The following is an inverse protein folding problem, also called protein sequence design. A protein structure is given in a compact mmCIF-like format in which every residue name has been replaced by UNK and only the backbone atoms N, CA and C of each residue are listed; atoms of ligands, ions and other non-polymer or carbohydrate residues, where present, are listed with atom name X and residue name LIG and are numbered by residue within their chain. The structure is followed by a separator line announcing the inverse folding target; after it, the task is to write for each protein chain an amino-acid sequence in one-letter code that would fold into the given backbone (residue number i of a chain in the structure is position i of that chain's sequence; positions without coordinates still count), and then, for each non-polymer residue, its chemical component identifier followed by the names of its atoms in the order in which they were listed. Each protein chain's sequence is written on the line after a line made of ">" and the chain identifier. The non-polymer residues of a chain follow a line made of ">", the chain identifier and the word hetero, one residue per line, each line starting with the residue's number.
data_IF_680423045174
#
_entry.id   IF_680423045174
#
_cell.length_a   1.000
_cell.length_b   1.000
_cell.length_c   1.000
_cell.angle_alpha   90.00
_cell.angle_beta   90.00
_cell.angle_gamma   90.00
#
_symmetry.space_group_name_H-M   'P 1'
#
loop_
_entity.id
_entity.type
_entity.pdbx_description
1 polymer ?
#
# COMPACT_ATOMS: atom_id res chain seq x y z
N UNK A 1 25.13 17.66 -0.22
CA UNK A 1 23.92 17.48 -0.93
C UNK A 1 22.99 16.44 -1.71
N UNK A 2 22.37 16.14 -0.45
CA UNK A 2 22.47 14.62 -0.29
C UNK A 2 20.53 14.81 -0.54
N UNK A 3 20.00 16.36 -0.15
CA UNK A 3 18.48 16.57 0.49
C UNK A 3 17.51 16.69 -0.80
N UNK A 4 17.57 16.53 -2.31
CA UNK A 4 17.37 17.01 -3.30
C UNK A 4 16.11 15.78 -3.87
N UNK A 5 16.78 14.68 -3.78
CA UNK A 5 16.05 13.14 -4.18
C UNK A 5 14.78 12.63 -3.30
N UNK A 6 15.10 12.85 -1.72
CA UNK A 6 13.58 12.50 -1.13
C UNK A 6 12.27 13.22 -1.65
N UNK A 7 12.49 14.29 -1.93
CA UNK A 7 11.06 15.46 -2.20
C UNK A 7 10.18 14.90 -3.31
N UNK A 8 10.55 13.91 -4.06
CA UNK A 8 10.22 14.17 -5.85
C UNK A 8 9.55 12.78 -5.73
N UNK A 9 9.43 11.66 -4.33
CA UNK A 9 8.71 10.64 -4.50
C UNK A 9 7.01 11.04 -3.93
N UNK A 10 6.95 12.43 -3.03
CA UNK A 10 5.98 12.56 -2.51
C UNK A 10 4.76 13.25 -3.26
N UNK A 11 5.39 13.85 -4.74
CA UNK A 11 3.98 14.78 -5.40
C UNK A 11 3.41 14.14 -6.59
N UNK A 12 4.35 12.24 -6.45
CA UNK A 12 3.49 11.64 -7.42
C UNK A 12 2.29 10.66 -7.06
N UNK A 13 2.31 10.68 -6.16
CA UNK A 13 1.03 9.74 -5.21
C UNK A 13 -0.56 10.84 -5.27
N UNK A 14 -0.08 12.31 -5.55
CA UNK A 14 -1.59 13.22 -5.52
C UNK A 14 -1.77 12.94 -7.07
N UNK A 15 -0.99 12.71 -8.11
CA UNK A 15 -1.30 13.20 -9.49
C UNK A 15 -2.40 12.08 -9.76
N UNK A 16 -2.17 10.87 -9.56
CA UNK A 16 -2.89 9.43 -9.92
C UNK A 16 -4.59 9.35 -9.74
N UNK A 17 -5.22 10.35 -8.98
CA UNK A 17 -6.33 10.31 -8.67
C UNK A 17 -7.36 11.47 -9.59
N UNK A 18 -6.51 12.32 -10.41
CA UNK A 18 -7.02 13.00 -11.59
C UNK A 18 -7.32 12.61 -13.04
N UNK A 19 -6.60 11.27 -13.27
CA UNK A 19 -6.72 10.77 -14.23
C UNK A 19 -7.52 9.82 -14.88
N UNK A 20 -8.58 9.42 -13.84
CA UNK A 20 -9.42 8.35 -13.94
C UNK A 20 -10.58 8.37 -14.08
N UNK A 21 -11.16 9.90 -13.95
CA UNK A 21 -12.56 10.80 -14.80
C UNK A 21 -12.19 11.17 -15.87
N UNK A 22 -11.97 10.54 -16.74
CA UNK A 22 -11.84 11.27 -18.40
C UNK A 22 -11.49 10.51 -19.33
N UNK A 23 -12.98 9.22 -19.97
CA UNK A 23 -13.21 9.02 -21.42
C UNK A 23 -14.09 7.94 -21.16
N UNK A 24 -15.30 8.31 -21.82
CA UNK A 24 -16.38 7.33 -21.88
C UNK A 24 -17.25 8.86 -23.01
N UNK A 25 -17.26 8.59 -24.50
CA UNK A 25 -17.56 8.94 -25.54
C UNK A 25 -17.63 8.14 -26.60
N UNK A 26 -19.31 7.93 -26.79
CA UNK A 26 -19.84 8.23 -27.89
C UNK A 26 -19.58 7.29 -28.73
N UNK A 27 -21.17 6.44 -28.83
CA UNK A 27 -21.66 5.62 -30.30
C UNK A 27 -22.65 5.17 -30.32
N UNK A 28 -24.00 5.93 -31.11
CA UNK A 28 -25.12 5.67 -31.28
C UNK A 28 -25.21 4.55 -31.82
N UNK A 29 -26.42 3.64 -31.57
CA UNK A 29 -27.19 2.84 -32.74
C UNK A 29 -28.61 2.45 -31.87
N UNK A 30 -29.40 3.01 -32.65
CA UNK A 30 -30.87 3.27 -32.57
C UNK A 30 -31.33 1.46 -32.67
N UNK A 31 -32.04 0.95 -31.87
CA UNK A 31 -32.85 -0.09 -31.90
C UNK A 31 -33.96 0.19 -30.69
N UNK A 32 -34.95 -0.27 -31.56
CA UNK A 32 -36.45 0.26 -30.45
C UNK A 32 -36.35 -1.03 -29.92
N UNK A 33 -36.66 -1.19 -28.80
CA UNK A 33 -37.55 -2.77 -27.60
C UNK A 33 -38.12 -2.26 -27.58
N UNK A 34 -39.59 -3.42 -27.45
CA UNK A 34 -40.90 -3.45 -26.63
C UNK A 34 -40.86 -2.98 -25.40
N UNK A 35 -41.51 -1.65 -24.98
CA UNK A 35 -42.04 -1.73 -23.56
C UNK A 35 -42.80 -2.49 -22.89
N UNK A 36 -41.76 -3.78 -22.32
CA UNK A 36 -41.91 -4.20 -21.23
C UNK A 36 -41.90 -3.97 -19.52
N UNK A 37 -43.11 -3.84 -18.93
CA UNK A 37 -43.42 -3.29 -17.40
C UNK A 37 -42.05 -3.01 -16.60
N UNK A 38 -42.12 -2.12 -16.27
CA UNK A 38 -41.63 -1.43 -15.51
C UNK A 38 -41.43 -1.96 -14.18
N UNK A 39 -40.87 -2.96 -13.47
CA UNK A 39 -41.24 -3.19 -12.17
C UNK A 39 -40.40 -1.94 -11.17
N UNK A 40 -41.02 -1.51 -10.76
CA UNK A 40 -40.43 -0.54 -9.92
C UNK A 40 -39.31 -1.52 -8.80
N UNK A 41 -37.88 -1.25 -8.96
CA UNK A 41 -37.46 -1.68 -7.84
C UNK A 41 -37.73 -0.95 -6.34
N UNK A 42 -38.15 -1.94 -5.85
CA UNK A 42 -38.64 -1.29 -4.52
C UNK A 42 -37.18 -1.15 -4.21
N UNK A 43 -37.55 0.33 -3.70
CA UNK A 43 -36.34 1.49 -3.40
C UNK A 43 -36.01 -0.01 -2.01
N UNK A 44 -34.74 -0.21 -1.74
CA UNK A 44 -34.05 -0.93 -0.76
C UNK A 44 -33.82 0.48 0.60
N UNK A 45 -34.28 -0.35 1.26
CA UNK A 45 -34.35 0.58 2.88
C UNK A 45 -33.04 1.21 2.81
N UNK A 46 -32.77 2.96 3.45
CA UNK A 46 -31.47 3.62 3.59
C UNK A 46 -30.62 2.86 4.79
N UNK A 47 -29.74 2.02 3.98
CA UNK A 47 -28.49 1.33 4.91
C UNK A 47 -27.14 2.05 5.38
N UNK A 48 -26.81 1.75 6.43
CA UNK A 48 -25.90 2.53 7.38
C UNK A 48 -24.50 2.02 7.06
N UNK A 49 -23.70 2.57 6.61
CA UNK A 49 -21.72 2.03 5.99
C UNK A 49 -21.44 2.05 7.33
N UNK A 50 -20.94 1.25 8.23
CA UNK A 50 -19.73 1.33 9.52
C UNK A 50 -18.12 1.43 8.60
N UNK A 51 -18.18 2.43 8.77
CA UNK A 51 -16.46 2.11 8.46
C UNK A 51 -15.47 2.77 9.76
N UNK A 52 -14.59 1.92 9.69
CA UNK A 52 -12.82 2.08 10.57
C UNK A 52 -12.12 2.87 10.20
N UNK A 53 -11.71 3.86 10.46
CA UNK A 53 -10.25 4.52 9.79
C UNK A 53 -9.36 4.55 11.18
N UNK A 54 -8.49 3.46 10.43
CA UNK A 54 -6.94 3.15 11.03
C UNK A 54 -5.86 3.51 10.69
N UNK A 55 -5.34 4.96 11.18
CA UNK A 55 -3.98 5.83 10.65
C UNK A 55 -3.36 6.28 12.28
N UNK A 56 -2.18 6.72 12.01
CA UNK A 56 -1.07 7.06 13.23
C UNK A 56 -1.98 8.98 13.58
N UNK A 57 -1.95 9.12 14.66
CA UNK A 57 -2.53 9.91 15.25
C UNK A 57 -1.21 10.98 15.28
N UNK A 58 0.15 10.47 15.49
CA UNK A 58 1.23 11.55 15.20
C UNK A 58 1.51 11.68 14.17
N UNK A 59 1.96 13.23 13.86
CA UNK A 59 1.82 14.23 12.78
C UNK A 59 3.08 14.48 12.05
N UNK A 60 3.92 13.48 12.53
CA UNK A 60 4.97 12.94 11.87
C UNK A 60 4.89 12.27 10.49
N UNK A 61 3.96 11.35 10.91
CA UNK A 61 3.65 10.50 9.28
C UNK A 61 2.71 11.30 8.76
N UNK A 62 2.99 11.27 7.22
CA UNK A 62 2.33 11.53 5.90
C UNK A 62 1.24 11.35 5.98
N UNK A 63 0.62 10.44 6.13
CA UNK A 63 -0.70 9.95 6.26
C UNK A 63 -1.05 10.08 7.47
N UNK A 64 -1.13 10.56 8.82
CA UNK A 64 -1.80 11.36 10.10
C UNK A 64 -3.12 11.50 9.85
N UNK A 65 -3.78 11.23 10.49
CA UNK A 65 -5.48 11.31 10.78
C UNK A 65 -5.30 12.81 10.50
N UNK A 66 -4.97 13.57 10.92
CA UNK A 66 -5.07 14.65 10.70
C UNK A 66 -4.84 15.66 9.36
N UNK A 67 -3.79 14.85 8.69
CA UNK A 67 -3.56 14.95 7.43
C UNK A 67 -4.79 14.44 6.46
N UNK A 68 -5.09 13.19 6.53
CA UNK A 68 -6.40 12.21 5.51
C UNK A 68 -7.30 12.62 5.69
N UNK A 69 -7.70 12.35 7.32
CA UNK A 69 -9.31 12.92 7.56
C UNK A 69 -10.57 13.92 6.56
N UNK A 70 -9.69 15.16 6.07
CA UNK A 70 -10.57 15.98 4.88
C UNK A 70 -10.67 14.73 3.75
N UNK A 71 -9.86 14.29 3.79
CA UNK A 71 -9.71 13.37 1.91
C UNK A 71 -10.80 12.65 2.32
N UNK A 72 -10.58 11.56 3.20
CA UNK A 72 -11.75 10.70 3.11
C UNK A 72 -13.14 11.49 3.68
N UNK A 73 -13.62 12.51 4.85
CA UNK A 73 -15.11 12.74 4.47
C UNK A 73 -15.51 13.30 3.47
N UNK A 74 -14.33 13.88 2.59
CA UNK A 74 -14.63 14.35 1.14
C UNK A 74 -15.12 13.11 0.66
N UNK A 75 -14.15 12.51 0.24
CA UNK A 75 -14.89 11.16 -0.73
C UNK A 75 -15.84 10.30 -0.44
N UNK A 76 -16.27 10.25 0.85
CA UNK A 76 -17.38 9.71 1.48
C UNK A 76 -18.82 10.50 1.31
N UNK A 77 -18.42 11.48 1.34
CA UNK A 77 -19.59 12.63 1.18
C UNK A 77 -19.83 12.10 -0.41
N UNK A 78 -18.95 12.47 -1.04
CA UNK A 78 -18.92 12.42 -2.97
C UNK A 78 -19.42 11.25 -3.22
N UNK A 79 -19.46 10.05 -2.32
CA UNK A 79 -20.02 8.73 -2.74
C UNK A 79 -21.54 8.57 -2.25
N UNK A 80 -22.11 9.74 -1.05
CA UNK A 80 -23.44 9.63 -0.72
C UNK A 80 -24.43 10.15 -1.89
N UNK A 81 -23.33 10.86 -2.92
CA UNK A 81 -24.60 11.45 -3.78
C UNK A 81 -24.59 12.90 -3.83
N UNK A 82 -23.67 13.31 -3.21
CA UNK A 82 -24.21 14.96 -2.88
C UNK A 82 -23.72 16.18 -4.37
N UNK A 83 -22.78 15.18 -5.19
CA UNK A 83 -22.17 16.33 -6.01
C UNK A 83 -21.39 15.92 -7.61
N UNK A 84 -22.20 14.18 -8.22
CA UNK A 84 -21.51 14.19 -9.41
C UNK A 84 -22.91 13.88 -10.14
N UNK A 85 -24.03 13.46 -9.73
CA UNK A 85 -25.14 12.74 -10.66
C UNK A 85 -24.93 11.44 -10.81
N UNK A 86 -24.10 10.75 -10.01
CA UNK A 86 -24.08 9.08 -10.36
C UNK A 86 -24.02 8.86 -8.99
N UNK A 87 -25.70 8.56 -8.47
CA UNK A 87 -25.27 7.88 -7.54
C UNK A 87 -24.72 5.93 -7.58
N UNK A 88 -23.64 5.85 -6.65
CA UNK A 88 -23.35 4.52 -6.73
C UNK A 88 -24.18 3.69 -5.79
N UNK A 89 -24.61 3.96 -4.51
CA UNK A 89 -25.60 3.88 -3.65
C UNK A 89 -26.62 3.94 -3.13
N UNK A 90 -27.62 2.97 -2.84
CA UNK A 90 -29.26 3.47 -2.50
C UNK A 90 -29.27 4.52 -2.06
N UNK A 91 -30.21 5.50 -2.28
CA UNK A 91 -30.85 7.04 -1.49
C UNK A 91 -30.93 6.32 0.04
N UNK A 92 -30.45 7.55 0.89
CA UNK A 92 -30.39 7.74 2.32
C UNK A 92 -29.29 6.42 2.68
N UNK A 93 -28.64 6.11 2.17
CA UNK A 93 -27.60 5.36 2.81
C UNK A 93 -26.66 6.46 3.20
N UNK A 94 -26.07 6.02 4.46
CA UNK A 94 -25.00 6.92 5.24
C UNK A 94 -23.92 6.01 5.77
N UNK A 95 -22.63 6.95 5.71
CA UNK A 95 -21.36 6.48 6.97
C UNK A 95 -21.63 6.31 7.82
N UNK A 96 -21.09 5.55 8.69
CA UNK A 96 -20.60 6.02 9.86
C UNK A 96 -19.34 5.70 10.11
N UNK A 97 -18.00 6.57 10.74
CA UNK A 97 -16.88 6.69 10.07
C UNK A 97 -16.37 6.81 11.99
N UNK A 98 -15.69 6.00 12.49
CA UNK A 98 -14.83 5.92 13.51
C UNK A 98 -13.59 5.65 13.51
N UNK A 99 -12.73 6.85 13.85
CA UNK A 99 -11.13 7.25 13.79
C UNK A 99 -10.91 6.94 14.59
N UNK A 100 -9.79 5.58 15.00
CA UNK A 100 -8.86 5.10 15.61
C UNK A 100 -6.92 5.03 15.35
N UNK A 101 -6.54 5.54 16.65
CA UNK A 101 -4.95 5.57 15.75
C UNK A 101 -4.68 4.27 16.12
N UNK A 102 -3.83 4.16 14.92
CA UNK A 102 -2.77 2.76 13.99
C UNK A 102 -1.95 2.67 15.29
N UNK A 103 -1.13 3.89 15.22
CA UNK A 103 0.51 3.68 15.96
C UNK A 103 1.32 3.28 14.99
N UNK A 104 1.02 2.74 13.87
CA UNK A 104 1.84 1.81 13.02
C UNK A 104 2.16 0.92 13.39
N UNK A 105 1.54 0.22 14.64
CA UNK A 105 1.95 -1.24 15.40
C UNK A 105 0.84 -2.05 15.26
N UNK A 106 1.02 -2.56 16.86
CA UNK A 106 -0.42 -3.52 16.98
C UNK A 106 -1.40 -3.01 17.74
N UNK A 107 -1.66 -1.55 18.16
CA UNK A 107 -2.36 -0.84 18.39
C UNK A 107 -3.23 -0.79 17.13
N UNK A 108 -3.53 -0.52 16.01
CA UNK A 108 -4.00 -1.06 14.90
C UNK A 108 -5.08 -2.54 15.22
N UNK A 109 -4.46 -3.52 15.64
CA UNK A 109 -5.02 -5.09 15.86
C UNK A 109 -5.84 -4.56 16.86
N UNK A 110 -5.45 -4.37 18.23
CA UNK A 110 -6.07 -4.22 18.79
C UNK A 110 -7.72 -3.25 18.87
N UNK A 111 -7.17 -1.80 18.41
CA UNK A 111 -8.31 -1.12 18.01
C UNK A 111 -9.56 -1.86 17.47
N UNK A 112 -9.37 -2.35 16.36
CA UNK A 112 -10.34 -3.29 15.65
C UNK A 112 -10.97 -4.61 16.42
N UNK A 113 -10.13 -5.16 17.30
CA UNK A 113 -10.41 -6.47 18.00
C UNK A 113 -11.44 -5.55 19.09
N UNK A 114 -10.90 -4.45 19.85
CA UNK A 114 -11.93 -3.67 20.89
C UNK A 114 -13.25 -3.19 20.78
N UNK A 115 -13.40 -2.59 19.23
CA UNK A 115 -14.30 -2.09 18.41
C UNK A 115 -15.40 -3.25 18.39
N UNK A 116 -14.87 -4.08 17.82
CA UNK A 116 -16.08 -5.87 17.90
C UNK A 116 -16.17 -5.86 18.97
N UNK A 117 -15.57 -6.02 20.01
CA UNK A 117 -15.94 -6.25 21.30
C UNK A 117 -17.13 -5.71 22.07
N UNK A 118 -16.41 -4.26 21.71
CA UNK A 118 -17.81 -3.21 22.41
C UNK A 118 -18.72 -3.16 21.86
N UNK A 119 -18.89 -3.57 20.14
CA UNK A 119 -20.05 -3.88 19.57
C UNK A 119 -20.76 -5.36 19.44
N UNK A 120 -20.17 -6.10 20.25
CA UNK A 120 -21.11 -7.40 20.73
C UNK A 120 -20.95 -8.62 20.02
N UNK A 121 -19.75 -8.19 19.42
CA UNK A 121 -19.35 -9.04 17.96
C UNK A 121 -19.88 -8.54 16.89
N UNK A 122 -20.04 -7.80 16.36
CA UNK A 122 -20.54 -6.77 15.24
C UNK A 122 -19.31 -6.07 14.83
N UNK A 123 -19.00 -6.38 13.32
CA UNK A 123 -17.70 -5.80 12.82
C UNK A 123 -17.98 -4.79 12.20
N UNK A 124 -17.60 -3.53 11.55
CA UNK A 124 -17.36 -2.83 10.75
C UNK A 124 -17.57 -3.19 9.36
N UNK A 125 -18.32 -2.99 8.47
CA UNK A 125 -18.61 -2.83 7.08
C UNK A 125 -17.38 -2.94 6.30
N UNK A 126 -16.41 -1.54 6.43
CA UNK A 126 -15.12 -1.53 6.14
C UNK A 126 -13.92 -0.93 6.85
N UNK A 127 -12.86 -1.19 6.40
CA UNK A 127 -11.94 -0.65 7.26
C UNK A 127 -10.34 0.23 6.45
N UNK A 128 -10.60 1.37 6.04
CA UNK A 128 -9.09 2.01 5.74
C UNK A 128 -8.50 2.54 6.54
N UNK A 129 -6.93 1.27 6.24
CA UNK A 129 -6.10 1.22 6.87
C UNK A 129 -6.17 0.26 7.51
N UNK A 130 -4.83 -0.49 8.55
CA UNK A 130 -3.78 0.82 8.60
C UNK A 130 -3.07 1.12 7.18
N UNK A 131 -2.03 1.83 6.91
CA UNK A 131 -0.75 1.99 5.68
C UNK A 131 0.31 1.30 6.42
N UNK A 132 0.59 1.15 7.21
CA UNK A 132 1.90 1.05 7.97
C UNK A 132 2.23 -0.58 7.75
N UNK A 133 3.45 -1.19 7.35
CA UNK A 133 3.38 -2.56 7.24
C UNK A 133 3.38 -3.58 7.92
N UNK A 134 4.08 -3.38 9.11
CA UNK A 134 3.80 -4.13 10.34
C UNK A 134 2.48 -3.99 11.24
N UNK A 135 1.88 -3.01 11.09
CA UNK A 135 0.17 -2.32 11.23
C UNK A 135 -1.00 -3.19 10.53
N UNK A 136 -0.24 -3.63 8.53
CA UNK A 136 -1.62 -3.99 8.17
C UNK A 136 -1.43 -5.43 8.21
N UNK A 137 -0.41 -5.82 8.31
CA UNK A 137 -0.06 -7.48 8.37
C UNK A 137 -1.21 -8.28 9.15
N UNK A 138 -1.04 -7.63 10.57
CA UNK A 138 -2.13 -8.90 11.56
C UNK A 138 -3.67 -8.08 11.50
N UNK A 139 -3.94 -6.84 10.89
CA UNK A 139 -5.39 -6.65 10.57
C UNK A 139 -5.60 -7.39 9.48
N UNK A 140 -5.15 -7.39 8.23
CA UNK A 140 -5.51 -7.90 7.26
C UNK A 140 -5.66 -9.34 7.08
N UNK A 141 -4.59 -10.31 7.73
CA UNK A 141 -4.88 -11.58 7.79
C UNK A 141 -6.24 -11.53 9.15
N UNK A 142 -6.45 -10.73 9.68
CA UNK A 142 -7.67 -10.60 10.70
C UNK A 142 -9.18 -9.87 10.01
N UNK A 143 -8.68 -9.36 9.16
CA UNK A 143 -9.68 -9.29 8.50
C UNK A 143 -10.64 -10.02 7.25
N UNK A 144 -9.28 -10.70 6.58
CA UNK A 144 -9.58 -11.88 5.72
C UNK A 144 -10.39 -12.66 6.39
N UNK A 145 -9.94 -12.97 7.62
CA UNK A 145 -10.45 -14.43 8.71
C UNK A 145 -11.92 -13.61 8.73
N UNK A 146 -12.73 -12.43 8.87
CA UNK A 146 -13.49 -12.21 9.71
C UNK A 146 -14.66 -11.83 8.22
N UNK A 147 -14.08 -11.85 7.05
CA UNK A 147 -15.13 -11.70 5.79
C UNK A 147 -14.99 -9.53 5.74
N UNK A 148 -14.04 -9.14 6.37
CA UNK A 148 -13.91 -7.37 6.43
C UNK A 148 -13.29 -7.18 5.01
N UNK A 149 -13.75 -6.10 4.08
CA UNK A 149 -13.08 -5.64 3.23
C UNK A 149 -11.91 -4.28 4.11
N UNK A 150 -11.02 -4.52 3.94
CA UNK A 150 -10.03 -3.44 3.96
C UNK A 150 -9.35 -2.93 2.80
N UNK A 151 -9.34 -1.74 2.55
CA UNK A 151 -8.86 -0.31 2.02
C UNK A 151 -7.64 0.53 2.44
N UNK A 152 -6.74 -0.01 1.97
CA UNK A 152 -5.15 0.71 2.30
C UNK A 152 -4.60 1.27 1.45
N UNK A 153 -3.73 2.28 1.40
CA UNK A 153 -3.24 3.31 0.73
C UNK A 153 -1.83 2.41 1.31
N UNK A 154 -1.22 1.95 1.96
CA UNK A 154 -0.13 0.95 2.35
C UNK A 154 0.01 -0.01 2.38
N UNK A 155 0.37 -0.91 2.93
CA UNK A 155 0.70 -2.42 2.79
C UNK A 155 1.81 -2.66 1.19
N UNK A 156 2.35 -2.67 0.74
CA UNK A 156 2.98 -2.12 -0.27
C UNK A 156 4.29 -2.89 -0.46
N UNK A 157 4.74 -3.97 0.80
CA UNK A 157 6.13 -4.93 1.05
C UNK A 157 4.92 -6.46 -0.24
N UNK A 158 5.83 -6.76 -0.67
CA UNK A 158 5.94 -8.00 -1.32
C UNK A 158 5.01 -9.32 -0.79
N UNK A 159 5.21 -9.60 0.43
CA UNK A 159 4.19 -10.34 0.94
C UNK A 159 2.90 -10.18 0.99
N UNK A 160 2.24 -9.00 0.88
CA UNK A 160 0.81 -8.83 0.64
C UNK A 160 0.21 -9.15 -0.57
N UNK A 161 1.23 -9.69 -1.56
CA UNK A 161 0.66 -10.51 -2.67
C UNK A 161 -0.24 -11.50 -2.61
N UNK A 162 0.14 -12.56 -1.44
CA UNK A 162 -0.56 -13.31 -1.12
C UNK A 162 -2.56 -13.54 -0.80
N UNK A 163 -2.93 -13.14 -2.10
CA UNK A 163 -4.31 -12.83 -1.83
C UNK A 163 -5.34 -14.15 -1.60
N UNK A 164 -4.64 -15.33 -2.14
CA UNK A 164 -5.08 -16.86 -1.98
C UNK A 164 -5.63 -17.65 -0.84
N UNK A 165 -4.47 -16.54 -0.07
CA UNK A 165 -4.63 -17.00 1.40
C UNK A 165 -4.55 -16.41 3.13
N UNK A 166 -4.07 -15.43 2.96
CA UNK A 166 -3.73 -14.58 4.03
C UNK A 166 -4.48 -12.86 3.71
N UNK A 167 -4.33 -12.53 2.91
CA UNK A 167 -4.92 -11.10 2.24
C UNK A 167 -6.13 -11.03 1.53
N UNK A 168 -7.28 -11.68 1.49
CA UNK A 168 -8.09 -12.35 0.57
C UNK A 168 -9.18 -10.90 0.20
N UNK A 169 -9.26 -10.40 1.63
CA UNK A 169 -9.90 -8.94 1.53
C UNK A 169 -9.42 -7.54 1.92
N UNK A 170 -8.00 -7.74 1.24
CA UNK A 170 -7.05 -6.37 1.44
C UNK A 170 -6.90 -5.83 -0.29
N UNK A 171 -7.81 -4.71 -0.35
CA UNK A 171 -7.40 -4.24 -1.46
C UNK A 171 -6.38 -2.61 -1.28
N UNK A 172 -5.23 -2.92 -2.28
CA UNK A 172 -4.33 -1.81 -1.91
C UNK A 172 -4.64 -0.69 -3.47
N UNK A 173 -4.48 0.84 -2.92
CA UNK A 173 -4.76 1.71 -3.97
C UNK A 173 -3.81 2.52 -4.22
N UNK A 174 -2.05 1.76 -3.74
CA UNK A 174 -1.35 2.23 -4.31
C UNK A 174 -0.30 1.41 -4.83
N UNK A 175 0.23 1.23 -5.59
CA UNK A 175 1.52 0.34 -6.72
C UNK A 175 2.18 -0.29 -5.30
N UNK A 176 2.76 -1.57 -5.74
CA UNK A 176 3.51 -2.23 -4.48
C UNK A 176 4.98 -1.98 -5.17
N UNK A 177 5.42 -2.23 -3.59
CA UNK A 177 7.14 -1.88 -4.24
C UNK A 177 7.90 -3.02 -5.35
N UNK A 178 7.45 -4.11 -5.48
CA UNK A 178 7.62 -4.89 -6.89
C UNK A 178 7.31 -3.90 -7.92
N UNK A 179 6.73 -2.93 -8.11
CA UNK A 179 6.57 -2.29 -9.25
C UNK A 179 7.52 -1.15 -9.36
N UNK A 180 8.64 -0.71 -7.89
CA UNK A 180 9.67 -0.14 -8.52
C UNK A 180 10.55 -1.31 -8.69
N UNK A 181 10.56 -2.45 -8.65
CA UNK A 181 11.57 -3.28 -9.20
C UNK A 181 11.40 -3.49 -11.04
N UNK A 182 9.96 -3.56 -11.24
CA UNK A 182 10.15 -3.28 -12.33
C UNK A 182 10.74 -2.16 -12.98
N UNK A 183 10.38 -1.31 -12.75
CA UNK A 183 10.52 0.09 -13.43
C UNK A 183 12.40 0.12 -13.38
N UNK A 184 12.66 -0.60 -11.62
CA UNK A 184 14.75 -1.13 -12.04
C UNK A 184 14.92 -1.83 -12.76
N UNK A 185 14.12 -2.86 -13.59
CA UNK A 185 14.40 -3.88 -14.37
C UNK A 185 14.33 -3.46 -15.45
N UNK A 186 13.56 -2.77 -16.05
CA UNK A 186 13.35 -2.01 -17.48
C UNK A 186 14.71 -1.35 -17.57
N UNK A 187 15.75 -0.25 -16.81
CA UNK A 187 16.49 0.22 -16.59
C UNK A 187 17.84 -0.60 -16.96
N UNK A 188 18.04 -1.44 -16.37
CA UNK A 188 18.91 -2.30 -16.30
C UNK A 188 19.02 -3.29 -17.60
N UNK A 189 17.74 -3.54 -18.31
CA UNK A 189 17.58 -4.09 -19.26
C UNK A 189 18.19 -2.84 -20.55
N UNK A 190 17.62 -1.89 -20.24
CA UNK A 190 18.23 -0.31 -22.01
C UNK A 190 19.64 -0.32 -21.25
N UNK A 191 20.53 -0.37 -20.40
CA UNK A 191 21.64 -0.18 -20.45
C UNK A 191 22.65 -1.85 -20.48
N UNK A 192 21.89 -2.68 -20.45
CA UNK A 192 22.78 -4.26 -20.14
C UNK A 192 22.95 -4.33 -18.92
N UNK A 193 22.42 -4.16 -18.37
CA UNK A 193 23.50 -4.01 -16.45
C UNK A 193 23.11 -5.47 -16.23
N UNK A 194 23.88 -6.28 -15.45
CA UNK A 194 23.32 -7.45 -15.07
C UNK A 194 23.82 -7.60 -13.35
N UNK A 195 24.14 -6.50 -12.90
CA UNK A 195 24.52 -6.77 -11.49
C UNK A 195 23.85 -5.44 -10.98
N UNK A 196 23.63 -5.52 -9.41
CA UNK A 196 23.14 -4.60 -8.77
C UNK A 196 23.30 -4.71 -7.64
N UNK A 197 24.09 -3.57 -7.12
CA UNK A 197 24.29 -3.83 -5.32
C UNK A 197 23.40 -3.03 -4.38
N UNK A 198 22.17 -3.21 -3.66
CA UNK A 198 21.33 -2.74 -3.31
C UNK A 198 22.11 -2.26 -2.11
N UNK A 199 21.64 -1.09 -1.78
CA UNK A 199 22.51 -0.58 -0.36
C UNK A 199 21.18 0.73 -0.18
N UNK A 200 20.89 0.43 1.55
CA UNK A 200 19.66 1.10 2.26
C UNK A 200 20.00 1.15 3.86
N UNK A 201 19.31 2.58 4.47
CA UNK A 201 18.66 2.25 5.24
C UNK A 201 18.06 1.42 6.00
N UNK A 202 18.46 0.93 7.43
CA UNK A 202 17.32 -0.16 8.20
C UNK A 202 17.32 0.29 9.14
N UNK A 203 16.33 1.10 9.93
CA UNK A 203 16.10 2.10 11.19
C UNK A 203 15.23 0.51 12.22
N UNK A 204 15.23 -0.07 11.91
CA UNK A 204 14.61 -1.68 12.62
C UNK A 204 13.50 -1.51 13.12
N UNK A 205 12.56 -0.45 13.00
CA UNK A 205 11.44 0.06 13.11
C UNK A 205 10.23 -0.28 12.03
N UNK A 206 10.25 0.57 11.45
CA UNK A 206 9.09 0.97 10.39
C UNK A 206 9.75 -0.03 9.09
N UNK A 207 10.75 -0.41 8.39
CA UNK A 207 11.70 -0.71 8.07
C UNK A 207 11.25 -0.51 6.35
N UNK A 208 10.80 1.00 5.70
CA UNK A 208 10.51 1.03 4.69
C UNK A 208 11.56 1.11 3.28
N UNK A 209 12.63 1.64 3.85
CA UNK A 209 14.12 0.90 3.01
C UNK A 209 14.29 -0.43 2.71
N UNK A 210 13.91 -0.98 3.63
CA UNK A 210 13.94 -2.61 3.65
C UNK A 210 13.12 -3.26 2.49
N UNK A 211 11.84 -2.82 3.05
CA UNK A 211 10.66 -3.43 2.22
C UNK A 211 10.35 -3.07 0.78
N UNK A 212 10.97 -1.91 0.56
CA UNK A 212 10.74 -1.51 -0.76
C UNK A 212 12.33 -1.93 -2.21
N UNK A 213 13.68 -2.13 -1.26
CA UNK A 213 14.64 -3.00 -1.97
C UNK A 213 14.11 -4.47 -1.94
N UNK A 214 13.42 -4.78 -1.06
CA UNK A 214 12.50 -6.63 -0.89
C UNK A 214 12.27 -6.82 -2.26
N UNK A 215 11.18 -5.46 -2.48
CA UNK A 215 10.31 -5.52 -3.75
C UNK A 215 11.41 -5.57 -4.85
N UNK A 216 12.32 -4.79 -4.97
CA UNK A 216 13.07 -4.78 -5.79
C UNK A 216 14.18 -6.21 -6.39
N UNK A 217 14.32 -6.42 -5.08
CA UNK A 217 15.49 -7.91 -4.89
C UNK A 217 14.65 -9.09 -5.56
N UNK A 218 13.35 -9.04 -5.46
CA UNK A 218 12.35 -10.05 -5.71
C UNK A 218 12.23 -10.43 -7.18
N UNK A 219 11.80 -9.06 -7.77
CA UNK A 219 11.94 -8.79 -9.31
C UNK A 219 13.08 -9.08 -9.80
N UNK A 220 14.03 -8.82 -9.44
CA UNK A 220 15.67 -9.28 -10.02
C UNK A 220 15.71 -10.33 -10.00
N UNK A 221 15.85 -10.86 -9.19
CA UNK A 221 16.20 -12.64 -8.73
C UNK A 221 15.15 -13.34 -9.62
N UNK A 222 13.97 -13.03 -10.45
CA UNK A 222 12.96 -13.58 -10.77
C UNK A 222 13.56 -13.91 -12.03
N UNK A 223 14.15 -12.51 -12.70
CA UNK A 223 14.64 -12.04 -13.68
C UNK A 223 16.26 -12.61 -14.11
N UNK A 224 16.76 -13.52 -13.18
CA UNK A 224 18.18 -13.72 -13.12
C UNK A 224 19.10 -13.15 -12.85
N UNK A 225 18.71 -11.34 -12.55
CA UNK A 225 19.95 -10.80 -12.30
C UNK A 225 20.82 -10.84 -10.90
N UNK A 226 21.97 -10.44 -10.71
CA UNK A 226 23.04 -10.94 -9.91
C UNK A 226 22.82 -9.87 -8.85
N UNK A 227 21.69 -10.14 -7.25
CA UNK A 227 22.23 -8.43 -6.16
C UNK A 227 22.64 -8.90 -5.33
N UNK A 228 23.56 -7.88 -4.78
CA UNK A 228 24.24 -7.75 -3.39
C UNK A 228 23.18 -7.06 -2.60
N UNK A 229 23.21 -7.19 -1.20
CA UNK A 229 22.44 -6.29 -0.60
C UNK A 229 23.52 -5.40 0.70
N UNK A 230 23.24 -4.37 1.15
CA UNK A 230 24.12 -3.73 2.31
C UNK A 230 23.00 -2.85 3.00
N UNK A 231 22.73 -3.43 4.60
CA UNK A 231 21.80 -2.49 5.05
C UNK A 231 23.06 -1.71 6.05
N UNK A 232 22.62 -0.64 6.19
CA UNK A 232 23.22 0.47 7.57
C UNK A 232 22.25 0.80 8.20
N UNK A 233 22.86 1.39 9.80
CA UNK A 233 21.69 1.94 10.15
C UNK A 233 22.06 3.00 10.02
N UNK A 234 21.14 4.52 10.17
CA UNK A 234 21.42 5.98 9.87
C UNK A 234 21.19 6.06 11.18
N UNK A 235 20.97 5.64 12.55
CA UNK A 235 21.16 6.32 13.92
C UNK A 235 22.66 6.50 14.00
N UNK A 236 23.15 5.97 13.59
CA UNK A 236 25.02 5.45 14.16
C UNK A 236 25.70 6.37 13.04
N UNK A 237 26.67 6.63 13.28
CA UNK A 237 27.90 6.82 12.17
C UNK A 237 27.83 6.22 11.25
N UNK A 238 27.59 6.63 9.89
CA UNK A 238 27.62 5.94 8.77
C UNK A 238 29.52 5.69 8.36
N UNK A 239 29.92 4.65 7.98
CA UNK A 239 30.77 4.56 7.39
C UNK A 239 30.64 4.34 5.56
N UNK A 240 31.26 5.75 4.86
CA UNK A 240 31.10 5.57 3.50
C UNK A 240 32.35 5.13 2.83
N UNK A 241 33.33 4.72 3.99
CA UNK A 241 34.68 4.12 3.43
C UNK A 241 33.87 2.25 3.11
N UNK A 242 33.86 2.00 4.07
CA UNK A 242 33.09 0.83 4.22
C UNK A 242 31.84 0.56 3.12
N UNK A 243 30.89 1.17 2.50
CA UNK A 243 29.72 1.22 2.22
C UNK A 243 30.25 1.08 0.51
N UNK A 244 31.66 2.04 -0.08
CA UNK A 244 32.14 1.59 -1.27
C UNK A 244 32.93 0.79 -1.23
N UNK A 245 33.78 0.20 -0.36
CA UNK A 245 34.70 -0.92 -0.51
C UNK A 245 33.34 -1.81 -0.54
N UNK A 246 32.48 -2.23 0.23
CA UNK A 246 30.95 -3.16 -0.23
C UNK A 246 30.54 -3.37 -2.22
N UNK A 247 30.61 -2.01 -2.20
CA UNK A 247 30.19 -1.74 -3.79
C UNK A 247 30.75 -2.26 -4.93
N UNK A 248 32.59 -1.91 -4.29
CA UNK A 248 33.28 -2.52 -4.99
C UNK A 248 33.79 -3.90 -5.25
N UNK A 249 34.08 -4.09 -4.22
CA UNK A 249 33.59 -6.07 -4.18
C UNK A 249 32.84 -6.42 -4.76
N UNK A 250 31.24 -6.38 -4.38
CA UNK A 250 30.11 -7.03 -5.57
C UNK A 250 30.43 -6.37 -6.97
N UNK A 251 30.73 -5.28 -7.34
CA UNK A 251 31.24 -5.47 -8.60
C UNK A 251 31.82 -5.64 -9.47
N UNK A 252 32.86 -6.74 -8.86
CA UNK A 252 34.41 -7.34 -9.24
C UNK A 252 34.15 -8.80 -8.87
N UNK A 253 32.67 -9.17 -8.26
CA UNK A 253 32.67 -10.53 -7.66
C UNK A 253 33.33 -11.23 -6.82
N UNK A 254 34.46 -10.60 -6.51
CA UNK A 254 35.20 -11.41 -5.68
C UNK A 254 34.91 -11.84 -3.78
N UNK A 255 33.39 -11.83 -3.82
CA UNK A 255 32.91 -12.26 -2.77
C UNK A 255 32.52 -13.48 -2.64
N UNK A 256 32.67 -14.79 -3.73
CA UNK A 256 32.80 -16.04 -4.00
C UNK A 256 34.17 -16.43 -3.10
N UNK A 257 35.30 -16.05 -3.34
CA UNK A 257 36.56 -16.60 -2.86
C UNK A 257 37.13 -16.43 -1.63
N UNK A 258 36.35 -15.96 -0.63
CA UNK A 258 36.95 -15.94 0.80
C UNK A 258 36.86 -16.62 1.40
N UNK A 259 35.89 -17.93 1.01
CA UNK A 259 36.07 -18.96 2.32
C UNK A 259 36.66 -20.34 1.58
N UNK A 260 37.71 -20.67 1.25
CA UNK A 260 38.95 -21.46 0.99
C UNK A 260 39.12 -22.00 1.97
N UNK A 261 38.80 -23.07 2.55
CA UNK A 261 39.31 -23.86 3.85
C UNK A 261 40.85 -23.94 4.20
N UNK A 262 41.62 -23.07 5.07
CA UNK A 262 42.23 -23.23 6.02
C UNK A 262 42.68 -24.78 6.67
N UNK A 263 43.17 -25.43 5.50
CA UNK A 263 43.67 -26.35 5.97
C UNK A 263 45.21 -26.19 5.87
N UNK A 264 45.12 -26.76 7.45
CA UNK A 264 46.50 -27.30 8.37
C UNK A 264 47.20 -26.77 9.78
#
# INVERSE_FOLDING_TARGET
>A
MPSLLVRTFSSCVLLAWALLAGSAGGGGGGGEVPSSGRREREALPPQKIEVLVLLPQDDSYLFSLARVRPAIEYALRSVEGNGTGQRLLPPGTRFQVTYEDSDCGNRALFSLVDRVAAARGSKPDLSLGPVCEYAAAPVARLASHWDLPMLSAGALAAGFQHKDTEYSHLTRVSPAYAKMGEMMLALFRHHQWSRAALVYSDDKLERNCYFTLEGVHEVFQEEGLHTSSYSFDETKDLDLDDIVRYIQASERGEQEGALGPSGR
#
